data_IF_515305351630
#
_entry.id   IF_515305351630
#
_cell.length_a   1.000
_cell.length_b   1.000
_cell.length_c   1.000
_cell.angle_alpha   90.00
_cell.angle_beta   90.00
_cell.angle_gamma   90.00
#
_symmetry.space_group_name_H-M   'P 1'
#
loop_
_entity.id
_entity.type
_entity.pdbx_description
1 polymer ?
#
# COMPACT_ATOMS: atom_id res chain seq x y z
N UNK A 1 7.07 8.71 -18.78
CA UNK A 1 6.84 8.44 -17.12
C UNK A 1 7.52 8.54 -15.80
N UNK A 2 6.82 8.90 -14.95
CA UNK A 2 8.18 9.13 -14.30
C UNK A 2 7.42 8.13 -12.48
N UNK A 3 8.39 7.90 -11.63
CA UNK A 3 8.38 7.35 -10.29
C UNK A 3 7.47 7.72 -9.56
N UNK A 4 6.46 7.69 -8.36
CA UNK A 4 5.88 8.17 -7.29
C UNK A 4 6.15 7.63 -6.34
N UNK A 5 6.03 8.71 -5.38
CA UNK A 5 6.46 8.06 -3.99
C UNK A 5 5.12 9.07 -2.86
N UNK A 6 4.60 7.96 -2.18
CA UNK A 6 3.92 8.33 -1.51
C UNK A 6 4.23 7.62 0.17
N UNK A 7 4.18 8.14 1.48
CA UNK A 7 3.92 8.35 2.23
C UNK A 7 3.30 8.70 3.91
N UNK A 8 3.19 8.41 4.81
CA UNK A 8 2.21 8.76 6.33
C UNK A 8 1.14 8.42 5.66
N UNK A 9 0.88 7.53 5.35
CA UNK A 9 -0.96 7.59 4.64
C UNK A 9 -1.42 7.16 5.86
N UNK A 10 -1.68 6.45 6.68
CA UNK A 10 -2.23 5.78 8.15
C UNK A 10 -3.31 5.62 8.03
N UNK A 11 -3.64 4.76 6.87
CA UNK A 11 -5.24 4.43 6.52
C UNK A 11 -5.68 3.71 7.72
N UNK A 12 -6.98 3.91 7.87
CA UNK A 12 -7.63 3.47 9.09
C UNK A 12 -8.77 3.27 8.56
N UNK A 13 -9.96 2.13 9.02
CA UNK A 13 -11.50 1.92 8.73
C UNK A 13 -12.04 3.43 9.36
N UNK A 14 -11.71 3.87 10.59
CA UNK A 14 -12.04 5.10 11.04
C UNK A 14 -12.21 6.51 10.55
N UNK A 15 -11.41 6.87 9.15
CA UNK A 15 -11.20 7.45 8.57
C UNK A 15 -11.55 7.25 6.39
N UNK A 16 -12.47 7.38 6.38
CA UNK A 16 -13.06 7.24 4.90
C UNK A 16 -12.76 8.17 3.95
N UNK A 17 -11.95 9.20 5.12
CA UNK A 17 -11.25 10.33 3.79
C UNK A 17 -10.45 10.12 3.14
N UNK A 18 -9.27 9.34 3.67
CA UNK A 18 -8.23 8.57 3.86
C UNK A 18 -8.10 7.88 2.25
N UNK A 19 -9.30 7.00 3.25
CA UNK A 19 -9.25 5.80 1.84
C UNK A 19 -9.77 6.02 0.76
N UNK A 20 -10.64 7.30 0.69
CA UNK A 20 -10.73 7.68 -0.55
C UNK A 20 -10.18 8.62 -0.99
N UNK A 21 -9.07 9.37 -0.83
CA UNK A 21 -8.05 9.63 -1.37
C UNK A 21 -6.80 8.88 -1.88
N UNK A 22 -6.93 7.81 -1.21
CA UNK A 22 -5.59 6.56 -1.47
C UNK A 22 -6.41 5.94 -2.76
N UNK A 23 -7.90 5.68 -2.67
CA UNK A 23 -8.43 4.99 -3.95
C UNK A 23 -8.14 6.14 -5.19
N UNK A 24 -8.44 7.28 -5.38
CA UNK A 24 -8.17 8.00 -6.30
C UNK A 24 -6.92 8.25 -6.81
N UNK A 25 -5.91 8.47 -5.57
CA UNK A 25 -4.56 8.57 -6.04
C UNK A 25 -3.78 7.44 -6.27
N UNK A 26 -4.42 5.93 -6.62
CA UNK A 26 -4.30 4.89 -7.33
C UNK A 26 -4.65 4.55 -8.43
N UNK A 27 -6.01 5.14 -8.60
CA UNK A 27 -6.74 5.35 -10.01
C UNK A 27 -5.89 6.13 -10.84
N UNK A 28 -5.53 7.22 -10.66
CA UNK A 28 -4.19 8.56 -10.92
C UNK A 28 -3.44 8.25 -11.09
N UNK A 29 -2.25 7.07 -10.69
CA UNK A 29 -1.07 6.74 -10.70
C UNK A 29 -1.17 5.62 -11.62
N UNK A 30 -1.98 5.08 -11.45
CA UNK A 30 -1.88 3.61 -12.85
C UNK A 30 -1.75 3.93 -14.13
N UNK A 31 -2.00 4.53 -14.87
CA UNK A 31 -1.82 4.73 -16.28
C UNK A 31 -0.50 6.52 -16.42
N UNK A 32 -0.47 6.85 -14.87
CA UNK A 32 0.46 7.99 -15.18
C UNK A 32 1.94 7.71 -14.26
N UNK A 33 2.42 6.71 -14.03
CA UNK A 33 3.57 6.72 -13.31
C UNK A 33 3.99 5.27 -13.70
N UNK A 34 5.59 5.10 -13.70
CA UNK A 34 6.24 3.96 -14.25
C UNK A 34 6.43 2.71 -12.76
N UNK A 35 6.54 3.66 -11.58
CA UNK A 35 7.04 2.69 -10.42
C UNK A 35 6.30 3.37 -9.34
N UNK A 36 5.88 3.08 -8.76
CA UNK A 36 5.46 3.62 -6.95
C UNK A 36 5.77 3.22 -5.80
N UNK A 37 6.25 3.77 -4.90
CA UNK A 37 7.24 3.92 -4.03
C UNK A 37 6.72 4.18 -2.77
N UNK A 38 6.56 3.30 -1.60
CA UNK A 38 5.14 3.33 -0.56
C UNK A 38 6.44 3.70 0.30
N UNK A 39 6.62 4.63 1.20
CA UNK A 39 8.26 4.84 2.49
C UNK A 39 7.66 4.67 4.00
N UNK A 40 6.87 3.63 3.86
CA UNK A 40 6.21 3.60 5.52
C UNK A 40 4.93 4.18 5.47
N UNK A 41 4.40 3.40 6.60
CA UNK A 41 3.30 4.28 7.04
C UNK A 41 2.06 4.08 6.87
N UNK A 42 1.77 2.95 5.87
CA UNK A 42 0.74 2.73 5.05
C UNK A 42 -0.27 2.47 6.04
N UNK A 43 -0.39 2.41 6.71
CA UNK A 43 -1.60 1.57 7.96
C UNK A 43 -1.70 2.56 9.28
N UNK A 44 -2.35 2.99 9.97
CA UNK A 44 -2.27 3.95 11.06
C UNK A 44 -1.74 2.29 12.06
N UNK A 45 -2.62 1.46 12.16
CA UNK A 45 -2.17 0.00 12.70
C UNK A 45 -2.22 -1.37 12.01
N UNK A 46 -1.04 -1.87 11.66
CA UNK A 46 -0.67 -3.31 11.58
C UNK A 46 -0.53 -4.58 12.56
N UNK A 47 -1.38 -4.98 12.32
CA UNK A 47 -0.82 -6.45 13.81
C UNK A 47 0.00 -7.41 13.16
N UNK A 48 0.15 -7.70 12.02
CA UNK A 48 0.87 -9.05 11.29
C UNK A 48 -0.26 -9.32 10.06
N UNK A 49 0.65 -10.04 9.28
CA UNK A 49 0.46 -10.52 8.01
C UNK A 49 -1.00 -11.57 7.95
N UNK A 50 -1.67 -12.04 9.05
CA UNK A 50 -2.88 -12.72 9.13
C UNK A 50 -3.78 -11.74 9.34
N UNK A 51 -3.89 -10.76 9.64
CA UNK A 51 -4.77 -10.04 10.07
C UNK A 51 -5.97 -10.10 8.77
N UNK A 52 -7.38 -10.50 9.59
CA UNK A 52 -8.30 -11.01 8.44
C UNK A 52 -9.85 -9.40 8.55
N UNK A 53 -9.66 -8.45 8.82
CA UNK A 53 -9.61 -7.07 9.32
C UNK A 53 -10.18 -7.07 7.92
N UNK A 54 -11.75 -7.31 8.15
CA UNK A 54 -12.68 -6.91 6.72
C UNK A 54 -11.91 -5.45 5.65
N UNK A 55 -11.66 -4.54 6.53
CA UNK A 55 -11.04 -3.40 5.90
C UNK A 55 -10.01 -3.09 5.40
N UNK A 56 -8.93 -4.31 5.98
CA UNK A 56 -7.47 -4.31 5.45
C UNK A 56 -7.33 -5.22 4.12
N UNK A 57 -8.69 -6.58 4.08
CA UNK A 57 -8.91 -7.01 3.01
C UNK A 57 -9.57 -5.98 1.23
N UNK A 58 -10.51 -5.20 2.36
CA UNK A 58 -10.59 -4.04 0.91
C UNK A 58 -9.10 -3.89 0.52
N UNK A 59 -8.50 -3.01 1.42
CA UNK A 59 -6.96 -2.42 0.63
C UNK A 59 -6.13 -3.34 0.41
N UNK A 60 -5.81 -4.43 0.87
CA UNK A 60 -5.22 -5.51 -0.28
C UNK A 60 -6.01 -5.43 -1.39
N UNK A 61 -7.37 -5.78 -1.58
CA UNK A 61 -7.76 -6.02 -3.31
C UNK A 61 -7.89 -4.30 -3.70
N UNK A 62 -7.47 -3.24 -3.55
CA UNK A 62 -7.19 -1.79 -4.01
C UNK A 62 -5.56 -2.19 -4.48
N UNK A 63 -4.94 -2.77 -3.57
CA UNK A 63 -3.29 -2.85 -4.06
C UNK A 63 -3.22 -4.02 -5.43
N UNK A 64 -4.11 -4.79 -5.37
CA UNK A 64 -3.96 -5.88 -6.17
C UNK A 64 -4.72 -5.43 -7.65
N UNK A 65 -5.73 -4.68 -7.87
CA UNK A 65 -6.16 -4.04 -8.66
C UNK A 65 -5.04 -3.02 -9.15
N UNK A 66 -4.39 -2.30 -8.38
CA UNK A 66 -3.33 -1.64 -8.75
C UNK A 66 -2.37 -2.40 -9.57
N UNK A 67 -1.48 -3.33 -9.14
CA UNK A 67 -0.21 -4.10 -9.65
C UNK A 67 -0.38 -4.58 -10.63
N UNK A 68 -2.05 -5.52 -10.67
CA UNK A 68 -2.13 -6.27 -11.89
C UNK A 68 -1.47 -6.24 -13.30
N UNK A 69 -2.08 -5.09 -13.63
CA UNK A 69 -1.76 -4.46 -14.76
C UNK A 69 -1.04 -2.98 -14.59
N UNK A 70 -0.51 -2.74 -13.89
CA UNK A 70 -0.50 -1.27 -13.64
C UNK A 70 1.01 -1.06 -13.14
N UNK A 71 1.32 -0.39 -12.36
CA UNK A 71 3.40 0.15 -12.32
C UNK A 71 3.76 -0.74 -10.83
N UNK A 72 5.09 -1.41 -11.34
CA UNK A 72 5.78 -2.10 -10.30
C UNK A 72 5.26 -1.19 -8.80
N UNK A 73 5.35 -1.71 -7.42
CA UNK A 73 5.09 -1.02 -6.67
C UNK A 73 6.26 -1.42 -5.43
N UNK A 74 6.91 -0.33 -4.82
CA UNK A 74 7.96 -1.03 -3.46
C UNK A 74 6.75 -0.70 -2.49
N UNK A 75 7.51 -1.20 -1.36
CA UNK A 75 7.38 -0.85 0.04
C UNK A 75 8.05 -1.07 1.16
N UNK A 76 8.74 0.29 1.52
CA UNK A 76 9.34 0.27 2.86
C UNK A 76 8.53 0.40 3.94
N UNK A 77 9.39 -0.34 5.16
CA UNK A 77 8.59 -0.65 6.45
C UNK A 77 8.75 0.84 6.90
N UNK A 78 7.66 1.83 7.71
CA UNK A 78 7.43 2.96 8.61
C UNK A 78 7.35 2.06 9.80
N UNK A 79 7.14 3.27 10.72
CA UNK A 79 7.25 2.94 12.08
C UNK A 79 6.01 2.12 12.59
N UNK A 80 4.83 2.05 11.61
CA UNK A 80 3.60 1.79 12.22
C UNK A 80 2.86 0.63 11.57
N UNK A 81 4.00 0.37 10.74
CA UNK A 81 3.84 -0.94 9.91
C UNK A 81 4.76 -1.57 9.48
N UNK A 82 6.11 -1.46 10.61
CA UNK A 82 6.70 -2.72 10.70
C UNK A 82 6.83 -4.35 10.85
N UNK A 83 5.26 -4.67 10.93
CA UNK A 83 4.82 -5.59 11.01
C UNK A 83 4.09 -6.45 9.46
N UNK A 84 4.39 -5.40 8.72
CA UNK A 84 4.31 -6.25 7.83
C UNK A 84 4.97 -7.19 7.12
N UNK A 85 4.87 -8.41 6.53
CA UNK A 85 5.92 -9.51 6.02
C UNK A 85 5.78 -9.54 4.43
N UNK A 86 5.90 -10.37 4.41
CA UNK A 86 6.52 -11.37 2.82
C UNK A 86 5.51 -11.95 1.90
N UNK A 87 4.53 -12.15 3.98
CA UNK A 87 2.55 -12.75 2.67
C UNK A 87 1.98 -11.92 2.44
N UNK A 88 1.95 -10.53 2.95
CA UNK A 88 1.25 -9.72 2.47
C UNK A 88 1.45 -9.36 1.37
N UNK A 89 3.12 -8.87 1.21
CA UNK A 89 3.84 -8.33 -0.22
C UNK A 89 3.19 -9.06 -1.47
N UNK A 90 3.72 -10.89 -0.97
CA UNK A 90 3.22 -11.69 -2.32
C UNK A 90 1.55 -11.94 -2.66
N UNK A 91 0.75 -11.29 -1.86
CA UNK A 91 -0.54 -11.33 -2.30
C UNK A 91 -1.20 -10.37 -2.47
N UNK A 92 -0.26 -9.02 -2.52
CA UNK A 92 -0.80 -7.78 -3.25
C UNK A 92 0.34 -6.90 -4.46
N UNK A 93 0.58 -8.51 -5.16
CA UNK A 93 2.29 -8.33 -5.58
C UNK A 93 3.15 -6.95 -5.48
N UNK A 94 3.44 -6.53 -4.67
CA UNK A 94 4.41 -5.39 -4.26
C UNK A 94 5.83 -5.76 -3.92
N UNK A 95 7.08 -5.43 -3.59
CA UNK A 95 8.30 -5.70 -3.34
C UNK A 95 8.61 -5.12 -2.15
N UNK A 96 9.34 -5.71 -1.14
CA UNK A 96 9.40 -5.53 0.14
C UNK A 96 11.14 -5.09 -0.05
N UNK A 97 11.66 -3.85 -0.19
CA UNK A 97 12.42 -3.29 -0.17
C UNK A 97 13.31 -3.24 1.32
N UNK A 98 14.46 -3.91 1.43
CA UNK A 98 15.16 -3.00 2.74
C UNK A 98 15.20 -2.00 2.90
N UNK A 99 14.70 -2.22 4.74
CA UNK A 99 15.12 -0.71 5.73
C UNK A 99 16.79 0.00 5.32
N UNK A 100 16.97 0.79 4.47
CA UNK A 100 18.16 1.67 4.46
C UNK A 100 18.87 1.64 6.01
#
# INVERSE_FOLDING_TARGET
MKPRFISDIHLSENNSHLTNAFKRFLNESKESCSHLFILGDLFEAWIGDDDNNAYHQEIKELLIEFTINGPETFFIHGNRDFLIGQNFAKEVNITLLPDP
#
